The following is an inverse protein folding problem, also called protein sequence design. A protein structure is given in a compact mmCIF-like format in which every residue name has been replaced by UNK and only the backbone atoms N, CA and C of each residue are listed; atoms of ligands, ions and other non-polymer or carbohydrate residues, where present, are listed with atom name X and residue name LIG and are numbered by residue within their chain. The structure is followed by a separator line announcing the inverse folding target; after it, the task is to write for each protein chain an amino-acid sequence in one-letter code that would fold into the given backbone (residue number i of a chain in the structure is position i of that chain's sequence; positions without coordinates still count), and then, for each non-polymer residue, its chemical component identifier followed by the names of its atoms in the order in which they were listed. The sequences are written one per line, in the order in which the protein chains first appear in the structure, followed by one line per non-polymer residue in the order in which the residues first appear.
data_IF_970644979866
#
_entry.id   IF_970644979866
#
_cell.length_a   1.000
_cell.length_b   1.000
_cell.length_c   1.000
_cell.angle_alpha   90.00
_cell.angle_beta   90.00
_cell.angle_gamma   90.00
#
_symmetry.space_group_name_H-M   'P 1'
#
loop_
_entity.id
_entity.type
_entity.pdbx_description
1 polymer ?
#
# COMPACT_ATOMS: atom_id res chain seq x y z
N UNK A 1 -9.00 -24.46 -3.78
CA UNK A 1 -9.65 -23.79 -3.16
C UNK A 1 -9.86 -24.74 -1.67
N UNK A 2 -9.80 -23.99 -0.34
CA UNK A 2 -9.74 -24.56 1.10
C UNK A 2 -11.58 -25.24 1.52
N UNK A 3 -12.46 -24.75 0.74
CA UNK A 3 -13.35 -24.27 0.77
C UNK A 3 -14.32 -23.72 2.09
N UNK A 4 -14.02 -22.51 2.19
CA UNK A 4 -14.46 -21.80 2.88
C UNK A 4 -15.96 -21.51 3.06
N UNK A 5 -16.57 -21.89 4.43
CA UNK A 5 -17.64 -22.18 4.09
C UNK A 5 -18.51 -20.75 4.21
N UNK A 6 -18.09 -19.55 5.08
CA UNK A 6 -18.75 -18.24 5.01
C UNK A 6 -19.29 -17.53 4.13
N UNK A 7 -19.88 -16.46 4.24
CA UNK A 7 -20.39 -15.22 3.14
C UNK A 7 -19.50 -14.87 2.42
N UNK A 8 -19.15 -14.81 0.99
CA UNK A 8 -18.36 -14.15 0.53
C UNK A 8 -16.76 -14.61 0.40
N UNK A 9 -16.59 -15.92 -0.52
CA UNK A 9 -15.57 -16.49 -0.57
C UNK A 9 -14.32 -15.45 -1.31
N UNK A 10 -14.85 -14.52 -1.75
CA UNK A 10 -13.79 -13.48 -2.13
C UNK A 10 -12.98 -12.38 -1.07
N UNK A 11 -13.75 -12.46 0.30
CA UNK A 11 -12.84 -11.45 1.35
C UNK A 11 -11.15 -12.49 2.29
N UNK A 12 -10.26 -12.26 1.06
CA UNK A 12 -8.56 -13.30 1.77
C UNK A 12 -8.62 -12.70 2.80
N UNK A 13 -8.54 -12.02 3.80
CA UNK A 13 -8.85 -11.84 4.54
C UNK A 13 -9.19 -13.10 5.78
N UNK A 14 -10.30 -13.18 5.38
CA UNK A 14 -11.03 -14.44 6.42
C UNK A 14 -11.14 -15.62 5.70
N UNK A 15 -10.60 -15.46 4.16
CA UNK A 15 -10.32 -17.08 3.81
C UNK A 15 -9.26 -17.74 4.13
N UNK A 16 -8.07 -16.71 4.19
CA UNK A 16 -6.57 -17.03 4.61
C UNK A 16 -6.87 -17.63 5.91
N UNK A 17 -7.41 -16.85 6.83
CA UNK A 17 -7.53 -16.94 8.45
C UNK A 17 -8.31 -18.54 8.12
N UNK A 18 -9.08 -18.74 7.55
CA UNK A 18 -9.88 -19.88 7.51
C UNK A 18 -8.99 -21.17 7.12
N UNK A 19 -8.34 -20.98 6.00
CA UNK A 19 -7.55 -21.84 5.43
C UNK A 19 -6.29 -22.63 6.47
N UNK A 20 -5.69 -21.16 7.32
CA UNK A 20 -4.73 -21.39 8.27
C UNK A 20 -5.13 -22.33 9.44
N UNK A 21 -6.05 -22.13 9.85
CA UNK A 21 -6.74 -22.85 10.90
C UNK A 21 -7.15 -25.12 10.46
N UNK A 22 -7.59 -24.41 9.13
CA UNK A 22 -7.54 -26.03 8.41
C UNK A 22 -6.67 -26.81 8.11
N UNK A 23 -5.23 -25.99 7.53
CA UNK A 23 -4.47 -26.79 7.52
C UNK A 23 -3.52 -26.98 8.90
N UNK A 24 -3.60 -26.26 10.12
CA UNK A 24 -2.88 -25.61 10.74
C UNK A 24 -1.64 -24.98 10.95
N UNK A 25 -1.32 -24.68 9.56
CA UNK A 25 -0.38 -23.52 9.37
C UNK A 25 -0.43 -22.46 8.23
N UNK A 26 -0.47 -21.03 8.94
CA UNK A 26 -0.21 -20.25 8.24
C UNK A 26 0.56 -19.33 6.77
N UNK A 27 1.85 -20.30 7.60
CA UNK A 27 3.09 -19.75 6.55
C UNK A 27 2.74 -21.07 5.72
N UNK A 28 2.20 -22.13 5.67
CA UNK A 28 1.94 -22.83 4.32
C UNK A 28 0.86 -21.94 3.53
N UNK A 29 -0.23 -21.54 3.94
CA UNK A 29 -0.77 -20.72 3.24
C UNK A 29 -0.45 -19.65 2.55
N UNK A 30 0.01 -18.64 3.21
CA UNK A 30 0.83 -17.65 2.86
C UNK A 30 1.85 -17.70 1.67
N UNK A 31 3.08 -19.42 1.62
CA UNK A 31 3.24 -19.26 0.54
C UNK A 31 2.29 -20.21 -0.82
N UNK A 32 1.31 -20.95 -0.46
CA UNK A 32 0.29 -21.02 -1.40
C UNK A 32 -0.01 -19.75 -2.13
N UNK A 33 -0.15 -19.03 -1.38
CA UNK A 33 -0.97 -17.40 -2.00
C UNK A 33 0.22 -17.00 -2.81
N UNK A 34 1.87 -16.84 -2.40
CA UNK A 34 2.35 -16.15 -3.39
C UNK A 34 2.59 -16.92 -4.56
N UNK A 35 2.77 -18.18 -4.41
CA UNK A 35 2.72 -19.46 -5.87
C UNK A 35 1.10 -18.88 -6.85
N UNK A 36 0.52 -19.50 -6.38
CA UNK A 36 -0.74 -18.43 -6.95
C UNK A 36 -0.95 -17.14 -7.63
N UNK A 37 -0.24 -16.48 -7.15
CA UNK A 37 -0.47 -15.03 -7.19
C UNK A 37 0.69 -15.26 -8.32
N UNK A 38 2.06 -15.99 -8.27
CA UNK A 38 3.25 -16.10 -9.36
C UNK A 38 2.86 -16.81 -10.13
N UNK A 39 2.02 -17.79 -10.47
CA UNK A 39 1.56 -18.21 -11.33
C UNK A 39 -0.21 -17.60 -12.48
N UNK A 40 -0.33 -16.49 -11.92
CA UNK A 40 -1.88 -16.14 -12.46
C UNK A 40 -1.28 -14.74 -12.73
N UNK A 41 -0.15 -14.13 -12.15
CA UNK A 41 0.39 -12.57 -12.22
C UNK A 41 1.21 -12.25 -13.74
N UNK A 42 0.04 -11.73 -14.59
CA UNK A 42 1.15 -11.16 -16.05
C UNK A 42 1.71 -9.82 -15.91
N UNK A 43 2.41 -9.96 -15.89
CA UNK A 43 3.53 -9.05 -15.54
C UNK A 43 3.43 -7.47 -16.28
N UNK A 44 2.90 -6.58 -15.93
CA UNK A 44 2.70 -4.94 -16.60
C UNK A 44 3.40 -4.80 -17.97
N UNK A 45 2.45 -4.22 -18.78
CA UNK A 45 3.30 -3.31 -19.86
C UNK A 45 3.63 -2.34 -19.83
N UNK A 46 5.22 -1.95 -19.13
CA UNK A 46 6.05 -0.90 -18.68
C UNK A 46 6.05 -0.01 -19.16
N UNK A 47 5.78 -0.65 -20.73
CA UNK A 47 6.26 0.23 -22.05
C UNK A 47 5.06 1.13 -22.46
N UNK A 48 3.92 0.76 -21.93
CA UNK A 48 2.85 1.53 -22.74
C UNK A 48 2.30 2.73 -21.36
N UNK A 49 2.75 3.99 -21.68
CA UNK A 49 2.87 5.17 -20.68
C UNK A 49 1.29 5.46 -20.26
N UNK A 50 -0.07 4.54 -20.53
CA UNK A 50 -0.93 4.89 -19.79
C UNK A 50 -1.11 3.65 -18.59
N UNK A 51 -0.33 2.54 -18.82
CA UNK A 51 0.20 1.99 -17.53
C UNK A 51 0.22 2.64 -15.90
N UNK A 52 -0.30 2.50 -15.11
CA UNK A 52 -0.26 3.21 -13.88
C UNK A 52 1.26 3.27 -13.25
N UNK A 53 1.93 2.21 -13.39
CA UNK A 53 3.45 2.32 -12.87
C UNK A 53 4.34 3.16 -13.46
N UNK A 54 4.28 2.05 -14.73
CA UNK A 54 4.99 3.77 -15.97
C UNK A 54 4.84 4.80 -15.74
N UNK A 55 3.47 5.38 -15.18
CA UNK A 55 3.25 6.87 -15.26
C UNK A 55 4.03 7.42 -14.35
N UNK A 56 3.41 6.15 -12.66
CA UNK A 56 4.37 6.84 -11.69
C UNK A 56 5.38 6.71 -11.90
N UNK A 57 6.58 6.05 -12.62
CA UNK A 57 8.06 5.53 -12.26
C UNK A 57 8.35 6.88 -13.41
N UNK A 58 7.49 8.25 -14.31
CA UNK A 58 8.43 9.13 -14.60
C UNK A 58 8.12 10.21 -14.16
N UNK A 59 7.47 10.04 -12.75
CA UNK A 59 7.56 11.09 -11.96
C UNK A 59 8.59 11.32 -11.38
N UNK A 60 9.22 12.33 -10.66
CA UNK A 60 10.18 12.55 -9.57
C UNK A 60 10.37 12.27 -8.06
N UNK A 61 9.50 10.92 -7.90
CA UNK A 61 8.74 10.74 -6.60
C UNK A 61 9.68 9.73 -6.11
N UNK A 62 10.49 10.17 -4.77
CA UNK A 62 11.32 9.94 -3.79
C UNK A 62 10.85 8.50 -3.10
N UNK A 63 9.39 8.12 -2.86
CA UNK A 63 8.92 7.48 -2.05
C UNK A 63 7.60 6.64 -2.60
N UNK A 64 7.73 5.26 -2.52
CA UNK A 64 6.54 4.75 -2.80
C UNK A 64 6.20 4.04 -1.96
N UNK A 65 4.85 4.05 -0.82
CA UNK A 65 4.65 2.89 -0.07
C UNK A 65 3.11 2.09 -1.27
N UNK A 66 3.16 0.79 -0.60
CA UNK A 66 2.56 -0.27 -1.02
C UNK A 66 2.12 -1.52 -0.19
N UNK A 67 1.04 -1.89 -0.34
CA UNK A 67 0.57 -3.06 0.64
C UNK A 67 0.31 -4.44 -0.54
N UNK A 68 0.71 -3.72 -2.05
CA UNK A 68 1.41 -5.21 -2.57
C UNK A 68 2.19 -6.05 -2.88
N UNK A 69 1.86 -7.16 -2.67
CA UNK A 69 2.79 -8.08 -2.72
C UNK A 69 3.99 -8.18 -3.63
N UNK A 70 3.99 -8.03 -5.15
CA UNK A 70 4.09 -7.46 -6.25
C UNK A 70 5.57 -6.58 -6.35
N UNK A 71 6.76 -6.68 -7.32
CA UNK A 71 7.61 -6.01 -7.34
C UNK A 71 6.90 -4.84 -8.75
N UNK A 72 5.95 -4.66 -8.56
CA UNK A 72 5.50 -4.02 -10.15
C UNK A 72 6.40 -2.82 -10.36
N UNK A 73 6.15 -1.69 -9.28
CA UNK A 73 6.59 -0.46 -9.28
C UNK A 73 8.10 -0.59 -8.90
N UNK A 74 8.85 -1.20 -8.87
CA UNK A 74 10.26 -1.26 -9.04
C UNK A 74 10.55 -1.82 -10.19
N UNK A 75 9.91 -2.22 -10.29
CA UNK A 75 10.15 -3.13 -12.48
C UNK A 75 10.45 -1.53 -12.77
N UNK A 76 8.59 -0.98 -13.06
CA UNK A 76 8.87 0.22 -13.65
C UNK A 76 9.54 1.02 -13.50
N UNK A 77 9.84 1.58 -12.24
CA UNK A 77 11.42 2.22 -11.96
C UNK A 77 12.53 2.21 -12.55
N UNK A 78 12.78 0.89 -12.65
CA UNK A 78 14.23 0.22 -13.27
C UNK A 78 14.55 0.60 -15.23
N UNK A 79 12.80 0.36 -15.45
CA UNK A 79 12.48 0.65 -17.10
C UNK A 79 13.05 2.33 -17.31
N UNK A 80 13.11 3.23 -16.09
CA UNK A 80 13.34 4.60 -16.32
C UNK A 80 14.83 4.96 -15.75
N UNK A 81 15.73 4.22 -15.69
CA UNK A 81 16.95 3.76 -14.89
C UNK A 81 17.13 4.57 -13.46
N UNK A 82 15.78 4.58 -12.77
CA UNK A 82 15.54 4.13 -11.27
C UNK A 82 16.23 3.29 -10.60
N UNK A 83 17.38 3.62 -9.87
CA UNK A 83 17.94 2.71 -8.90
C UNK A 83 16.93 2.98 -7.59
N UNK A 84 16.13 1.67 -7.79
CA UNK A 84 14.80 1.41 -6.49
C UNK A 84 15.57 0.82 -5.56
N UNK A 85 15.08 1.04 -4.03
CA UNK A 85 15.78 0.42 -2.90
C UNK A 85 14.05 0.03 -2.70
N UNK A 86 14.41 -1.50 -2.61
CA UNK A 86 13.04 -1.86 -2.00
C UNK A 86 13.34 -2.63 -0.59
N UNK A 87 12.20 -2.39 0.70
CA UNK A 87 12.20 -2.39 1.78
C UNK A 87 10.90 -3.25 2.27
N UNK A 88 10.99 -4.10 3.23
CA UNK A 88 9.73 -4.45 4.23
C UNK A 88 10.16 -3.69 5.45
N UNK A 89 8.34 -3.81 5.71
CA UNK A 89 7.77 -3.16 7.09
C UNK A 89 7.87 -4.22 8.30
N UNK A 90 8.90 -4.10 9.14
CA UNK A 90 9.20 -5.32 10.14
C UNK A 90 8.13 -5.34 10.94
N UNK A 91 6.79 -5.83 10.75
CA UNK A 91 5.29 -5.73 11.44
C UNK A 91 5.55 -6.38 12.50
N UNK A 92 6.27 -7.79 12.24
CA UNK A 92 6.68 -8.38 13.61
C UNK A 92 7.76 -8.88 13.82
N UNK A 93 8.21 -9.10 15.20
CA UNK A 93 9.51 -9.56 15.70
C UNK A 93 10.24 -10.56 14.88
N UNK A 94 9.85 -11.47 14.11
CA UNK A 94 10.22 -12.35 13.00
C UNK A 94 10.75 -11.82 11.96
N UNK A 95 10.46 -10.63 11.72
CA UNK A 95 10.75 -10.05 10.22
C UNK A 95 11.74 -8.77 10.64
N UNK A 96 13.25 -9.01 10.58
CA UNK A 96 14.46 -8.18 10.33
C UNK A 96 14.25 -6.81 10.12
N UNK A 97 14.31 -5.81 10.91
CA UNK A 97 14.39 -4.09 10.14
C UNK A 97 15.53 -4.48 9.23
N UNK A 98 14.94 -3.88 7.67
CA UNK A 98 16.30 -3.75 6.58
C UNK A 98 17.43 -2.95 7.34
N UNK A 99 18.60 -3.63 7.01
CA UNK A 99 19.38 -2.60 6.98
C UNK A 99 19.65 -1.29 6.23
N UNK A 100 18.99 -0.79 5.55
CA UNK A 100 18.95 0.25 4.38
C UNK A 100 18.32 1.33 5.79
N UNK A 101 18.22 1.19 6.84
CA UNK A 101 17.46 2.06 8.30
C UNK A 101 18.72 1.88 9.45
N UNK A 102 19.67 1.37 9.22
CA UNK A 102 20.33 0.48 10.41
C UNK A 102 21.46 1.86 11.09
N UNK A 103 21.38 2.98 10.10
CA UNK A 103 22.35 3.95 10.67
C UNK A 103 21.25 5.32 10.68
N UNK A 104 21.85 6.04 11.83
CA UNK A 104 21.10 6.70 12.42
C UNK A 104 20.53 7.98 11.75
N UNK A 105 21.97 8.32 10.67
CA UNK A 105 21.69 9.35 9.85
C UNK A 105 20.04 9.00 8.59
N UNK A 106 19.64 7.51 8.83
CA UNK A 106 18.77 7.16 7.97
C UNK A 106 19.07 7.35 6.41
N UNK A 107 18.65 6.06 6.07
CA UNK A 107 18.19 6.24 4.47
C UNK A 107 17.76 7.19 3.65
N UNK A 108 18.07 8.24 2.81
CA UNK A 108 17.59 9.74 2.38
C UNK A 108 16.87 9.19 1.06
N UNK A 109 15.43 8.78 0.70
CA UNK A 109 15.09 8.38 -0.83
C UNK A 109 15.39 9.56 -1.66
N UNK A 110 15.68 9.58 -2.75
CA UNK A 110 15.62 11.01 -4.09
C UNK A 110 14.73 10.19 -5.29
N UNK A 111 14.68 10.64 -6.17
CA UNK A 111 14.11 10.50 -7.25
C UNK A 111 15.04 9.84 -8.24
N UNK A 112 15.93 9.31 -8.09
CA UNK A 112 17.27 9.04 -8.71
C UNK A 112 17.31 7.32 -8.30
N UNK A 113 17.32 7.45 -6.53
CA UNK A 113 17.33 6.36 -6.05
C UNK A 113 16.05 6.18 -5.22
N UNK A 114 14.60 5.69 -5.47
CA UNK A 114 13.63 6.14 -5.23
C UNK A 114 13.43 4.67 -3.71
N UNK A 115 12.33 4.93 -2.84
CA UNK A 115 12.71 4.34 -1.81
C UNK A 115 10.98 3.53 -2.01
N UNK A 116 10.67 1.88 -2.39
CA UNK A 116 9.58 1.17 -2.65
C UNK A 116 9.35 0.32 -0.86
N UNK A 117 8.77 1.09 -0.22
CA UNK A 117 7.95 0.29 1.11
C UNK A 117 7.03 -0.47 1.32
N UNK A 118 7.27 -1.70 1.10
CA UNK A 118 6.16 -2.85 1.28
C UNK A 118 5.37 -2.83 2.53
N UNK A 119 4.00 -2.51 3.00
CA UNK A 119 3.38 -2.66 4.08
C UNK A 119 3.09 -3.94 4.61
N UNK A 120 3.14 -4.94 3.57
CA UNK A 120 2.32 -5.98 3.63
C UNK A 120 3.17 -7.46 3.99
N UNK A 121 4.26 -6.99 3.06
CA UNK A 121 5.47 -7.61 2.98
C UNK A 121 5.67 -8.01 1.26
N UNK A 122 6.30 -8.87 0.65
CA UNK A 122 6.88 -9.08 -0.28
C UNK A 122 6.96 -10.31 -0.97
N UNK A 123 6.50 -10.69 -2.51
CA UNK A 123 6.62 -11.88 -3.23
C UNK A 123 7.91 -12.89 -2.25
N UNK A 124 9.28 -12.16 -2.38
CA UNK A 124 10.45 -12.72 -2.10
C UNK A 124 10.22 -13.31 -0.85
N UNK A 125 9.58 -12.90 0.39
CA UNK A 125 9.46 -13.47 1.81
C UNK A 125 8.15 -13.56 2.27
N UNK A 126 7.32 -14.68 2.34
CA UNK A 126 6.03 -14.83 1.83
C UNK A 126 5.64 -15.11 3.70
N UNK A 127 6.48 -15.00 4.56
CA UNK A 127 6.34 -14.99 5.69
C UNK A 127 6.48 -13.43 6.19
N UNK A 128 6.74 -12.73 5.78
CA UNK A 128 6.30 -11.14 5.57
C UNK A 128 5.05 -10.93 5.56
N UNK A 129 4.33 -11.92 4.85
CA UNK A 129 2.95 -11.29 4.26
C UNK A 129 1.77 -10.63 5.24
N UNK A 130 1.28 -9.57 5.18
CA UNK A 130 -0.06 -9.39 6.23
C UNK A 130 -1.28 -10.17 5.47
N UNK A 131 -1.26 -11.37 5.64
CA UNK A 131 -2.38 -11.78 4.81
C UNK A 131 -3.76 -12.33 5.69
N UNK A 132 -3.97 -12.52 6.53
CA UNK A 132 -5.10 -13.14 7.73
C UNK A 132 -5.13 -12.01 8.59
N UNK A 133 -6.71 -12.19 9.55
CA UNK A 133 -7.04 -11.31 10.44
C UNK A 133 -5.99 -11.82 11.28
N UNK A 134 -5.51 -12.77 11.62
CA UNK A 134 -4.64 -12.61 12.63
C UNK A 134 -3.35 -11.66 12.59
N UNK A 135 -2.95 -11.86 11.42
CA UNK A 135 -1.56 -11.02 11.15
C UNK A 135 -1.72 -9.33 11.04
N UNK A 136 -3.07 -9.08 11.05
CA UNK A 136 -3.75 -7.67 10.80
C UNK A 136 -3.53 -7.16 12.10
N UNK A 137 -4.55 -8.39 12.72
CA UNK A 137 -4.34 -7.69 14.40
C UNK A 137 -3.14 -7.32 14.93
N UNK A 138 -1.67 -8.26 14.98
CA UNK A 138 -0.37 -8.53 15.09
C UNK A 138 0.28 -7.03 14.54
N UNK A 139 -0.11 -6.79 13.16
CA UNK A 139 0.41 -5.38 12.44
C UNK A 139 -0.08 -4.46 13.51
N UNK A 140 -1.88 -4.00 13.47
CA UNK A 140 -2.14 -2.76 13.95
C UNK A 140 -1.62 -2.39 15.43
N UNK A 141 -1.50 -4.00 16.27
CA UNK A 141 -0.81 -3.58 17.60
C UNK A 141 -0.11 -3.54 17.68
N UNK A 142 1.04 -3.86 17.16
CA UNK A 142 2.69 -3.58 16.87
C UNK A 142 3.20 -1.96 16.80
N UNK A 143 2.40 -1.68 15.48
CA UNK A 143 2.02 -0.16 15.23
C UNK A 143 1.96 0.62 16.24
N UNK A 144 0.57 0.46 17.33
CA UNK A 144 0.03 1.26 18.17
C UNK A 144 1.22 1.28 19.29
N UNK A 145 1.50 0.18 19.76
CA UNK A 145 3.13 0.15 20.36
C UNK A 145 4.11 0.05 20.40
N UNK A 146 4.76 0.17 19.66
CA UNK A 146 5.66 1.43 18.36
C UNK A 146 5.60 2.78 18.73
N UNK A 147 4.91 3.29 18.13
CA UNK A 147 4.44 4.61 18.25
C UNK A 147 4.03 5.02 19.73
N UNK A 148 3.80 4.06 20.66
CA UNK A 148 3.41 4.50 22.36
C UNK A 148 4.77 4.65 23.11
N UNK A 149 5.64 3.94 22.37
CA UNK A 149 6.52 3.47 23.32
C UNK A 149 7.81 4.19 22.49
N UNK A 150 7.77 5.14 21.29
CA UNK A 150 8.74 6.27 20.55
C UNK A 150 9.76 5.11 20.02
N UNK A 151 9.56 3.66 19.68
CA UNK A 151 10.50 3.16 18.89
C UNK A 151 9.81 3.64 17.40
N UNK A 152 10.37 3.45 16.21
CA UNK A 152 10.03 3.88 14.73
C UNK A 152 10.53 2.72 13.93
N UNK A 153 10.72 1.70 14.42
CA UNK A 153 10.68 0.66 13.28
C UNK A 153 9.97 -0.07 12.50
N UNK A 154 8.64 -0.14 12.27
CA UNK A 154 7.78 -0.18 11.11
C UNK A 154 8.02 0.44 10.33
N UNK A 155 8.02 2.10 11.05
CA UNK A 155 8.01 3.27 10.29
C UNK A 155 9.51 4.04 10.65
N UNK A 156 10.61 3.55 9.65
CA UNK A 156 11.48 4.45 9.66
C UNK A 156 11.62 6.06 9.47
N UNK A 157 12.63 6.59 10.07
CA UNK A 157 12.26 8.24 9.69
C UNK A 157 11.94 8.95 8.40
N UNK A 158 12.86 7.86 7.36
CA UNK A 158 12.27 8.15 6.15
C UNK A 158 11.01 8.35 5.39
N UNK A 159 9.93 7.32 6.49
CA UNK A 159 8.43 6.85 5.85
C UNK A 159 8.02 7.60 6.66
N UNK A 160 8.19 8.39 7.87
CA UNK A 160 7.57 9.05 8.41
C UNK A 160 7.38 10.15 8.34
N UNK A 161 8.82 11.21 7.62
CA UNK A 161 8.85 12.37 6.95
C UNK A 161 8.25 12.50 5.68
N UNK A 162 7.98 11.00 5.03
CA UNK A 162 7.28 10.65 3.60
C UNK A 162 5.95 11.31 4.04
N UNK A 163 5.49 10.59 5.01
CA UNK A 163 4.03 10.96 5.73
C UNK A 163 3.58 12.38 6.17
N UNK A 164 4.61 12.65 7.03
CA UNK A 164 4.33 13.84 7.23
C UNK A 164 4.68 15.07 6.85
N UNK A 165 5.32 15.48 5.80
CA UNK A 165 5.86 16.56 4.98
C UNK A 165 5.16 16.39 3.15
N UNK A 166 4.85 15.67 3.03
CA UNK A 166 4.19 15.25 1.33
C UNK A 166 2.93 15.24 1.29
N UNK A 167 2.07 15.88 0.38
CA UNK A 167 1.05 14.89 -0.07
C UNK A 167 1.05 13.66 -0.44
N UNK A 168 0.07 12.75 -0.26
CA UNK A 168 -0.15 11.48 -0.78
C UNK A 168 -0.99 11.22 -1.68
N UNK A 169 -0.52 10.93 -2.42
CA UNK A 169 -1.54 10.01 -3.83
C UNK A 169 -1.75 8.45 -3.78
N UNK A 170 -2.93 8.32 -3.60
CA UNK A 170 -3.72 6.93 -3.45
C UNK A 170 -3.92 6.27 -4.15
N UNK A 171 -3.15 5.03 -5.04
CA UNK A 171 -4.00 4.27 -6.10
C UNK A 171 -4.01 3.10 -5.87
N UNK A 172 -5.52 2.31 -6.26
CA UNK A 172 -5.42 1.15 -6.24
C UNK A 172 -6.18 0.57 -4.78
N UNK A 173 -6.51 1.71 -4.47
CA UNK A 173 -7.25 1.05 -3.05
C UNK A 173 -8.76 1.74 -3.19
N UNK A 174 -9.73 0.39 -2.43
CA UNK A 174 -11.47 1.72 -2.27
C UNK A 174 -10.81 2.03 -1.07
N UNK A 175 -11.65 3.25 -0.77
CA UNK A 175 -11.29 3.85 0.68
C UNK A 175 -12.22 3.02 1.12
N UNK A 176 -13.36 2.45 1.31
CA UNK A 176 -14.30 1.84 1.39
C UNK A 176 -13.79 0.29 2.26
N UNK A 177 -12.60 -0.44 1.96
CA UNK A 177 -11.80 -1.38 2.19
C UNK A 177 -12.16 -1.07 3.88
N UNK A 178 -12.14 -1.90 4.63
CA UNK A 178 -12.80 -2.50 6.31
C UNK A 178 -10.59 -2.32 6.68
N UNK A 179 -10.01 -2.66 5.88
CA UNK A 179 -8.60 -3.49 6.64
C UNK A 179 -7.86 -1.82 6.08
N UNK A 180 -8.06 -1.20 5.03
CA UNK A 180 -7.68 0.00 4.84
C UNK A 180 -8.23 1.09 5.64
N UNK A 181 -9.37 1.30 5.83
CA UNK A 181 -9.87 2.25 6.72
C UNK A 181 -9.30 2.34 8.47
N UNK A 182 -8.88 0.88 8.62
CA UNK A 182 -8.46 0.57 10.27
C UNK A 182 -6.96 1.34 10.17
N UNK A 183 -6.13 1.05 9.29
CA UNK A 183 -4.83 1.73 9.16
C UNK A 183 -4.71 2.83 9.46
N UNK A 184 -5.63 3.58 7.97
CA UNK A 184 -5.47 4.62 7.75
C UNK A 184 -6.24 5.57 8.97
N UNK A 185 -7.01 5.38 9.62
CA UNK A 185 -7.54 5.66 11.23
C UNK A 185 -6.22 5.62 12.20
N UNK A 186 -5.39 4.71 12.49
CA UNK A 186 -4.91 4.88 13.14
C UNK A 186 -3.36 5.40 12.62
N UNK A 187 -3.28 5.90 11.87
CA UNK A 187 -1.71 6.59 11.29
C UNK A 187 -2.47 7.63 11.43
N UNK A 188 -3.84 8.18 11.15
CA UNK A 188 -4.55 9.53 11.65
C UNK A 188 -4.30 9.68 12.51
N UNK A 189 -4.33 8.82 13.77
CA UNK A 189 -4.30 9.16 15.25
C UNK A 189 -2.67 9.23 15.86
N UNK A 190 -2.03 8.47 15.87
CA UNK A 190 -0.33 8.24 15.74
C UNK A 190 0.22 9.00 15.76
N UNK A 191 0.09 9.29 14.13
CA UNK A 191 0.72 10.50 13.09
C UNK A 191 0.14 11.59 12.87
N UNK A 192 -0.13 12.74 14.02
CA UNK A 192 -1.54 13.38 13.45
C UNK A 192 -1.45 15.23 12.54
N UNK A 193 0.69 14.60 12.17
CA UNK A 193 1.11 15.74 11.27
C UNK A 193 0.50 15.12 9.88
N UNK A 194 0.36 14.02 9.61
CA UNK A 194 -0.36 13.44 8.26
C UNK A 194 -1.34 13.92 7.28
N UNK A 195 -2.14 14.55 8.86
CA UNK A 195 -3.85 15.23 8.33
C UNK A 195 -3.23 16.72 7.81
N UNK A 196 -2.15 17.51 7.90
CA UNK A 196 -1.94 18.96 7.72
C UNK A 196 -1.65 18.97 5.93
N UNK A 197 -1.74 17.78 5.18
CA UNK A 197 -1.58 18.02 3.93
C UNK A 197 -2.96 17.44 3.30
N UNK A 198 -3.03 18.38 1.75
CA UNK A 198 -4.32 18.13 0.78
C UNK A 198 -3.52 16.57 0.34
N UNK A 199 -4.12 15.60 0.32
CA UNK A 199 -4.09 13.95 0.00
C UNK A 199 -5.16 13.86 -1.52
N UNK A 200 -4.57 13.03 -2.21
CA UNK A 200 -5.49 12.85 -3.28
C UNK A 200 -5.89 11.39 -3.59
N UNK A 201 -7.14 10.67 -3.89
CA UNK A 201 -7.30 9.12 -3.76
C UNK A 201 -7.52 9.16 -5.08
N UNK A 202 -7.52 8.04 -6.05
CA UNK A 202 -8.08 7.96 -6.95
C UNK A 202 -9.28 6.42 -6.52
N UNK A 203 -10.67 7.15 -6.49
CA UNK A 203 -11.85 5.86 -6.76
C UNK A 203 -12.50 6.39 -7.89
N UNK A 204 -12.67 4.24 -8.17
CA UNK A 204 -14.03 4.08 -9.21
C UNK A 204 -15.61 5.13 -8.96
N UNK A 205 -15.99 5.44 -9.56
CA UNK A 205 -17.40 5.65 -9.61
C UNK A 205 -18.87 4.65 -9.13
N UNK A 206 -19.25 4.49 -8.30
CA UNK A 206 -19.91 3.79 -7.36
C UNK A 206 -20.90 3.05 -8.48
N UNK A 207 -21.03 1.84 -8.63
CA UNK A 207 -21.94 1.05 -9.65
C UNK A 207 -23.25 0.36 -9.32
N UNK A 208 -23.30 0.99 -7.78
CA UNK A 208 -24.54 0.33 -7.08
C UNK A 208 -25.17 1.39 -6.51
N UNK A 209 -26.73 1.34 -6.03
CA UNK A 209 -27.32 2.51 -6.11
C UNK A 209 -27.56 3.67 -5.03
N UNK A 210 -25.60 3.77 -4.68
CA UNK A 210 -25.00 5.55 -4.17
C UNK A 210 -24.65 6.21 -5.19
N UNK A 211 -25.09 7.48 -4.84
CA UNK A 211 -24.42 8.60 -5.81
C UNK A 211 -23.23 9.03 -5.71
N UNK A 212 -22.33 9.47 -6.36
CA UNK A 212 -21.26 10.48 -6.44
C UNK A 212 -20.86 11.04 -4.96
N UNK A 213 -22.35 11.90 -4.68
CA UNK A 213 -22.14 12.84 -3.79
C UNK A 213 -22.88 11.94 -2.05
N UNK A 214 -23.18 10.92 -2.60
CA UNK A 214 -23.51 9.71 -0.91
C UNK A 214 -22.23 9.42 -0.61
N UNK A 215 -20.96 9.01 -1.73
CA UNK A 215 -19.98 8.62 -1.03
C UNK A 215 -18.88 9.01 -1.04
N UNK A 216 -19.05 10.87 -1.51
CA UNK A 216 -18.44 11.57 -1.05
C UNK A 216 -18.18 12.24 0.81
N UNK A 217 -20.24 12.26 0.55
CA UNK A 217 -20.46 12.43 2.21
C UNK A 217 -19.71 11.33 3.20
N UNK A 218 -19.96 10.04 2.56
CA UNK A 218 -18.88 8.86 3.46
C UNK A 218 -17.29 8.71 3.84
N UNK A 219 -17.33 9.23 2.61
CA UNK A 219 -15.56 9.55 2.59
C UNK A 219 -15.47 11.01 3.76
N UNK A 220 -15.73 11.99 3.43
CA UNK A 220 -15.81 13.31 4.24
C UNK A 220 -15.85 12.42 5.34
N UNK A 221 -17.23 11.61 5.74
CA UNK A 221 -17.58 11.04 7.37
C UNK A 221 -16.40 10.18 7.78
N UNK A 222 -15.56 9.20 7.28
CA UNK A 222 -14.79 8.13 7.94
C UNK A 222 -13.22 9.16 7.99
N UNK A 223 -12.75 10.21 6.81
CA UNK A 223 -11.71 10.60 6.95
C UNK A 223 -11.87 12.15 7.00
N UNK A 224 -12.94 12.59 7.83
CA UNK A 224 -12.92 14.37 8.47
C UNK A 224 -11.23 14.58 8.29
N UNK A 225 -10.50 13.72 9.47
CA UNK A 225 -9.82 14.49 10.04
C UNK A 225 -8.40 14.66 8.56
N UNK A 226 -8.83 14.08 7.39
CA UNK A 226 -7.88 13.91 6.16
C UNK A 226 -8.34 14.53 5.24
N UNK A 227 -7.49 15.64 4.80
CA UNK A 227 -7.65 16.38 3.64
C UNK A 227 -7.67 15.91 2.34
N UNK A 228 -8.32 14.76 2.21
CA UNK A 228 -8.78 13.98 0.74
C UNK A 228 -9.38 14.71 -0.26
N UNK A 229 -9.04 14.70 -1.47
CA UNK A 229 -9.52 14.65 -2.66
C UNK A 229 -9.72 13.55 -3.45
N UNK A 230 -10.73 13.37 -3.84
CA UNK A 230 -11.35 12.32 -4.80
C UNK A 230 -11.48 12.35 -6.34
N UNK A 231 -10.30 11.88 -6.81
CA UNK A 231 -10.97 11.58 -8.55
C UNK A 231 -12.10 10.75 -8.05
N UNK A 232 -12.59 10.54 -9.14
CA UNK A 232 -14.07 9.43 -9.91
C UNK A 232 -13.53 9.37 -10.67
N UNK A 233 -12.65 7.76 -11.37
CA UNK A 233 -13.35 7.80 -12.31
C UNK A 233 -12.07 6.28 -12.24
N UNK A 234 -12.08 5.42 -13.90
CA UNK A 234 -10.70 4.28 -14.03
C UNK A 234 -9.50 5.40 -13.63
N UNK A 235 -8.35 3.72 -13.30
CA UNK A 235 -7.28 4.53 -13.20
C UNK A 235 -6.29 4.73 -14.81
N UNK A 236 -6.68 4.01 -15.09
CA UNK A 236 -6.59 4.48 -17.65
C UNK A 236 -6.99 5.81 -17.36
N UNK A 237 -8.26 6.19 -17.19
CA UNK A 237 -8.83 7.34 -17.51
C UNK A 237 -7.66 8.54 -16.58
N UNK A 238 -7.38 8.54 -15.29
CA UNK A 238 -6.76 9.32 -14.80
C UNK A 238 -5.34 9.62 -15.19
N UNK A 239 -4.72 8.62 -15.47
CA UNK A 239 -3.79 8.46 -16.22
C UNK A 239 -3.41 9.32 -17.14
N UNK A 240 -4.28 8.88 -18.35
CA UNK A 240 -4.51 9.98 -19.79
C UNK A 240 -4.82 11.61 -19.26
N UNK A 241 -5.77 11.35 -18.52
CA UNK A 241 -6.08 12.90 -18.10
C UNK A 241 -5.02 13.60 -17.04
N UNK A 242 -3.77 12.95 -16.48
CA UNK A 242 -3.04 13.59 -15.81
C UNK A 242 -1.98 13.68 -16.73
N UNK A 243 -1.31 12.93 -17.98
CA UNK A 243 -0.48 13.66 -18.85
C UNK A 243 -1.37 14.59 -19.86
N UNK A 244 -2.34 14.61 -20.14
CA UNK A 244 -2.66 15.51 -20.69
C UNK A 244 -2.84 16.98 -20.16
N UNK A 245 -2.58 17.05 -18.79
CA UNK A 245 -2.77 18.18 -18.16
C UNK A 245 -1.02 18.76 -17.84
N UNK A 246 -0.55 17.75 -17.60
CA UNK A 246 1.28 17.87 -17.43
C UNK A 246 1.73 18.45 -18.48
N UNK A 247 0.97 18.25 -19.99
CA UNK A 247 1.82 18.38 -20.92
C UNK A 247 3.24 17.41 -21.25
N UNK A 248 4.05 17.96 -22.42
CA UNK A 248 5.39 17.13 -22.63
C UNK A 248 5.83 17.06 -20.82
N UNK A 249 6.13 16.30 -20.24
CA UNK A 249 7.13 16.08 -19.25
C UNK A 249 8.12 16.94 -19.70
N UNK A 250 8.85 17.48 -18.47
CA UNK A 250 10.13 17.94 -18.66
C UNK A 250 11.48 17.13 -18.76
#
# INVERSE_FOLDING_TARGET
MCGYPGPNGTELLRVAQYAGVKYGDLHYVKNRVRDVLTEDTRTPDFGNPNEPHALLADFPLPVYLTTNYDDFIVQALATRTKSAMAALCPWTETIAPDPLFAETAGFNPSPATPLVYHLHGAMRDPASFVLAEDDYMVFLRNFIIERTNGTNRMFPPSILAALTTRPLLFVGYSLQDSTFRMLFQELGRSIPAISRRRHVSIQLAPTSGYTIEDMEGLLNWYYAEWQISVYWGGIDEFCKELRERMGAMP
#
